data_IF_420189528584
#
_entry.id   IF_420189528584
#
_cell.length_a   1.000
_cell.length_b   1.000
_cell.length_c   1.000
_cell.angle_alpha   90.00
_cell.angle_beta   90.00
_cell.angle_gamma   90.00
#
_symmetry.space_group_name_H-M   'P 1'
#
loop_
_entity.id
_entity.type
_entity.pdbx_description
1 polymer ?
#
# COMPACT_ATOMS: atom_id res chain seq x y z
N UNK A 1 -6.44 1.94 10.32
CA UNK A 1 -5.37 2.42 9.64
C UNK A 1 -6.39 4.19 8.97
N UNK A 2 -5.32 4.78 8.17
CA UNK A 2 -5.88 5.73 7.84
C UNK A 2 -5.14 5.72 6.70
N UNK A 3 -5.47 5.82 5.23
CA UNK A 3 -4.63 5.79 3.61
C UNK A 3 -5.05 7.67 3.25
N UNK A 4 -3.53 7.86 3.16
CA UNK A 4 -3.76 9.29 2.40
C UNK A 4 -2.69 9.61 1.61
N UNK A 5 -3.12 8.52 0.96
CA UNK A 5 -2.57 8.74 -0.75
C UNK A 5 -0.79 8.51 -0.68
N UNK A 6 -0.60 10.01 -1.51
CA UNK A 6 1.16 9.99 -1.35
C UNK A 6 2.31 10.09 0.08
N UNK A 7 1.16 10.65 1.15
CA UNK A 7 1.69 11.11 2.68
C UNK A 7 1.29 9.40 3.29
N UNK A 8 1.76 9.24 4.44
CA UNK A 8 1.94 8.30 5.05
C UNK A 8 0.89 8.00 5.50
N UNK A 9 0.82 6.45 5.34
CA UNK A 9 -0.49 5.47 6.03
C UNK A 9 -0.60 5.58 8.02
N UNK A 10 -1.18 6.34 8.47
CA UNK A 10 -1.37 5.90 9.88
C UNK A 10 -1.51 4.43 10.41
N UNK A 11 -1.23 4.20 11.36
CA UNK A 11 -1.46 2.97 11.98
C UNK A 11 -1.99 3.34 13.23
N UNK A 12 -3.08 3.14 13.74
CA UNK A 12 -3.59 3.21 15.41
C UNK A 12 -3.56 1.92 15.74
N UNK A 13 -3.43 1.23 16.62
CA UNK A 13 -3.72 0.31 17.71
C UNK A 13 -3.98 0.50 18.93
N UNK A 14 -5.03 -0.24 19.91
CA UNK A 14 -5.20 0.20 20.77
C UNK A 14 -4.52 -0.14 21.98
N UNK A 15 -3.80 0.78 22.52
CA UNK A 15 -2.90 0.61 23.56
C UNK A 15 -1.17 0.82 22.97
N UNK A 16 -1.17 1.28 22.22
CA UNK A 16 0.35 1.46 20.74
C UNK A 16 -0.32 3.20 20.97
N UNK A 17 1.47 3.62 20.35
CA UNK A 17 1.57 5.17 20.10
C UNK A 17 1.41 4.53 18.22
N UNK A 18 0.86 5.82 17.72
CA UNK A 18 0.72 5.94 16.38
C UNK A 18 1.45 5.26 15.60
N UNK A 19 1.77 4.71 14.62
CA UNK A 19 2.94 4.53 13.86
C UNK A 19 2.50 5.14 12.44
N UNK A 20 3.96 6.09 11.77
CA UNK A 20 3.29 6.84 10.54
C UNK A 20 4.70 5.87 9.84
N UNK A 21 3.93 5.58 8.90
CA UNK A 21 4.67 4.30 7.94
C UNK A 21 4.69 5.62 6.11
N UNK A 22 5.39 5.87 5.95
CA UNK A 22 6.01 6.16 4.63
C UNK A 22 5.32 5.98 3.34
N UNK A 23 4.36 6.72 2.76
CA UNK A 23 4.18 6.00 1.35
C UNK A 23 5.99 5.63 0.18
N UNK A 24 5.57 4.87 -0.59
CA UNK A 24 6.43 4.63 -1.73
C UNK A 24 6.71 6.27 -2.71
N UNK A 25 7.82 6.72 -2.86
CA UNK A 25 8.04 7.73 -3.61
C UNK A 25 7.92 7.23 -4.43
N UNK A 26 7.65 7.63 -6.04
CA UNK A 26 7.51 6.98 -7.18
C UNK A 26 7.55 8.47 -8.16
N UNK A 27 8.42 8.42 -9.26
CA UNK A 27 8.67 9.49 -10.04
C UNK A 27 7.23 9.94 -10.55
N UNK A 28 6.91 10.93 -11.34
CA UNK A 28 5.47 11.75 -11.50
C UNK A 28 5.22 10.26 -13.08
N UNK A 29 6.12 10.08 -13.98
CA UNK A 29 6.28 9.51 -15.02
C UNK A 29 5.93 8.19 -14.59
N UNK A 30 6.27 7.82 -13.33
CA UNK A 30 5.47 6.34 -13.44
C UNK A 30 4.53 6.14 -12.78
N UNK A 31 3.34 6.83 -12.49
CA UNK A 31 2.10 7.36 -11.90
C UNK A 31 1.59 7.19 -13.80
N UNK A 32 0.60 5.67 -14.04
CA UNK A 32 0.38 5.96 -15.16
C UNK A 32 -1.26 5.61 -15.01
N UNK A 33 -1.85 5.12 -14.15
CA UNK A 33 -3.75 5.37 -13.61
C UNK A 33 -3.40 4.70 -12.18
N UNK A 34 -4.36 5.80 -11.46
CA UNK A 34 -4.26 5.61 -10.32
C UNK A 34 -5.79 4.94 -9.31
N UNK A 35 -6.18 4.37 -10.45
CA UNK A 35 -7.13 3.35 -10.37
C UNK A 35 -7.07 1.94 -9.11
N UNK A 36 -7.78 1.78 -8.31
CA UNK A 36 -7.57 0.92 -7.65
C UNK A 36 -6.58 0.74 -6.48
N UNK A 37 -5.76 2.26 -6.33
CA UNK A 37 -4.52 2.31 -5.33
C UNK A 37 -5.15 2.15 -4.13
N UNK A 38 -6.28 2.69 -3.66
CA UNK A 38 -7.08 2.39 -2.11
C UNK A 38 -7.07 0.97 -2.07
N UNK A 39 -7.76 0.06 -2.82
CA UNK A 39 -8.37 -1.26 -2.44
C UNK A 39 -6.73 -2.37 -3.03
N UNK A 40 -5.82 -1.88 -3.48
CA UNK A 40 -4.56 -2.92 -3.64
C UNK A 40 -3.84 -2.86 -2.39
N UNK A 41 -3.58 -1.11 -1.76
CA UNK A 41 -3.44 -0.93 -0.74
C UNK A 41 -3.90 -2.04 0.48
N UNK A 42 -5.27 -1.67 0.88
CA UNK A 42 -5.97 -2.85 1.46
C UNK A 42 -5.89 -4.38 1.55
N UNK A 43 -5.60 -4.36 0.06
CA UNK A 43 -5.34 -6.06 0.23
C UNK A 43 -3.62 -6.53 0.47
N UNK A 44 -3.10 -5.47 0.17
CA UNK A 44 -1.60 -5.88 0.61
C UNK A 44 -1.69 -5.66 2.04
N UNK A 45 -2.26 -4.29 2.69
CA UNK A 45 -2.12 -4.59 4.51
C UNK A 45 -2.45 -5.92 4.90
N UNK A 46 -4.10 -6.52 4.13
CA UNK A 46 -4.27 -7.46 4.68
C UNK A 46 -3.99 -8.57 4.35
N UNK A 47 -2.48 -8.80 3.41
CA UNK A 47 -2.43 -9.92 3.32
C UNK A 47 -0.85 -10.30 4.18
N UNK A 48 -0.48 -9.13 5.06
CA UNK A 48 0.65 -9.34 5.58
C UNK A 48 -0.45 -9.79 7.37
N UNK A 49 -1.33 -8.35 7.45
CA UNK A 49 -1.87 -8.14 8.96
C UNK A 49 -2.05 -9.62 9.27
N UNK A 50 -2.98 -10.37 8.39
CA UNK A 50 -3.50 -11.43 8.66
C UNK A 50 -3.17 -13.06 8.94
N UNK A 51 -1.48 -12.72 8.38
CA UNK A 51 -1.10 -13.87 8.24
C UNK A 51 0.63 -13.69 9.53
N UNK A 52 -0.22 -13.09 10.52
CA UNK A 52 0.61 -12.81 11.77
C UNK A 52 1.73 -11.38 11.39
N UNK A 53 1.71 -10.57 10.43
CA UNK A 53 2.49 -9.23 10.26
C UNK A 53 2.48 -8.29 11.15
N UNK A 54 3.42 -7.08 11.64
CA UNK A 54 3.21 -6.81 12.14
C UNK A 54 2.35 -5.30 11.76
N UNK A 55 1.44 -4.24 12.19
CA UNK A 55 0.84 -3.49 11.64
C UNK A 55 2.04 -2.50 10.76
N UNK A 56 3.14 -2.03 11.23
CA UNK A 56 4.03 -1.52 10.27
C UNK A 56 4.78 -2.57 9.00
N UNK A 57 4.40 -3.55 9.07
CA UNK A 57 5.04 -4.61 7.87
C UNK A 57 3.80 -4.60 6.67
N UNK A 58 2.36 -4.16 7.16
CA UNK A 58 1.09 -4.81 6.90
C UNK A 58 1.26 -3.30 5.91
N UNK A 59 1.86 -2.15 6.61
CA UNK A 59 1.31 -0.80 5.92
C UNK A 59 2.72 -0.15 4.20
N UNK A 60 3.22 -1.34 4.74
CA UNK A 60 4.48 -1.33 4.20
C UNK A 60 4.20 -2.22 2.83
N UNK A 61 3.67 -3.40 3.23
CA UNK A 61 3.13 -4.06 2.31
C UNK A 61 2.25 -3.57 1.17
N UNK A 62 1.01 -2.83 1.79
CA UNK A 62 0.03 -2.20 1.17
C UNK A 62 0.64 -0.68 0.00
N UNK A 63 1.61 -0.22 1.09
CA UNK A 63 2.42 1.01 -0.08
C UNK A 63 2.63 0.35 -1.22
N UNK A 64 3.48 -0.82 -1.25
CA UNK A 64 4.11 -1.54 -2.11
C UNK A 64 3.32 -2.07 -3.36
N UNK A 65 2.41 -2.35 -2.88
CA UNK A 65 1.27 -3.08 -3.73
C UNK A 65 0.20 -2.02 -4.56
N UNK A 66 0.09 -0.72 -3.98
CA UNK A 66 -0.47 0.45 -4.53
C UNK A 66 0.41 0.66 -5.47
N UNK A 67 1.84 1.20 -5.12
CA UNK A 67 2.55 1.75 -5.80
C UNK A 67 2.83 1.01 -6.98
N UNK A 68 2.89 -0.36 -6.73
CA UNK A 68 3.35 -1.28 -8.19
C UNK A 68 1.97 -0.70 -9.18
N UNK A 69 0.54 -1.21 -8.25
CA UNK A 69 -0.45 -0.87 -9.35
C UNK A 69 -0.46 0.14 -10.20
N UNK A 70 -0.69 1.09 -9.16
CA UNK A 70 -0.58 2.49 -10.15
C UNK A 70 0.16 2.94 -11.55
N UNK A 71 1.46 1.97 -11.79
CA UNK A 71 2.28 1.93 -12.96
C UNK A 71 1.57 1.19 -14.04
N UNK A 72 0.30 0.50 -13.91
CA UNK A 72 -0.30 -0.17 -14.81
C UNK A 72 -1.44 0.69 -15.50
N UNK A 73 -2.25 0.52 -16.57
CA UNK A 73 -3.47 0.71 -16.77
C UNK A 73 -4.43 -0.37 -16.35
N UNK A 74 -5.35 0.08 -15.77
CA UNK A 74 -6.36 -0.80 -15.43
C UNK A 74 -6.47 -1.59 -13.71
N UNK A 75 -7.54 -1.58 -12.92
CA UNK A 75 -7.46 -1.83 -11.64
C UNK A 75 -7.30 -3.14 -11.42
N UNK A 76 -6.74 -4.45 -12.16
CA UNK A 76 -5.95 -5.41 -11.79
C UNK A 76 -4.63 -5.31 -13.23
N UNK A 77 -3.53 -5.65 -12.17
CA UNK A 77 -2.27 -5.52 -13.52
C UNK A 77 -2.08 -6.72 -13.56
N UNK A 78 -1.06 -6.84 -14.51
CA UNK A 78 -0.77 -8.18 -14.96
C UNK A 78 -0.05 -9.13 -13.97
N UNK A 79 0.17 -10.23 -14.12
CA UNK A 79 0.43 -11.39 -12.30
C UNK A 79 2.57 -11.16 -12.42
N UNK A 80 2.97 -11.05 -13.50
CA UNK A 80 4.31 -10.81 -13.36
C UNK A 80 4.72 -9.31 -13.01
N UNK A 81 4.13 -8.56 -13.30
CA UNK A 81 4.06 -7.31 -12.51
C UNK A 81 4.16 -6.73 -10.85
N UNK A 82 3.22 -7.90 -9.90
CA UNK A 82 2.82 -8.15 -8.74
C UNK A 82 3.95 -8.34 -8.12
N UNK A 83 4.55 -7.28 -7.14
CA UNK A 83 5.25 -7.32 -6.19
C UNK A 83 5.56 -8.17 -5.34
N UNK A 84 6.73 -9.27 -5.04
CA UNK A 84 7.08 -10.53 -4.31
C UNK A 84 7.15 -10.21 -3.08
#
# INVERSE_FOLDING_TARGET
>A
MIKRGAESCLVSVIGESTLEVPALRLPKEKVVDTTAAGDSFSAGYLAVRLTGGTAEAAAKRGHLTAGTVIQYRGAIIPLDAMPK
#
